data_IF_135392260043
#
_entry.id   IF_135392260043
#
_cell.length_a   1.000
_cell.length_b   1.000
_cell.length_c   1.000
_cell.angle_alpha   90.00
_cell.angle_beta   90.00
_cell.angle_gamma   90.00
#
_symmetry.space_group_name_H-M   'P 1'
#
loop_
_entity.id
_entity.type
_entity.pdbx_description
1 polymer ?
#
# COMPACT_ATOMS: atom_id res chain seq x y z
N UNK A 1 0.54 -14.02 -36.72
CA UNK A 1 -0.08 -14.05 -35.46
C UNK A 1 -1.08 -14.99 -35.49
N UNK A 2 -1.26 -16.17 -34.87
CA UNK A 2 -2.78 -16.43 -34.60
C UNK A 2 -3.41 -16.28 -33.64
N UNK A 3 -4.31 -16.26 -33.34
CA UNK A 3 -5.69 -15.69 -32.60
C UNK A 3 -5.18 -16.06 -31.15
N UNK A 4 -5.05 -17.22 -30.79
CA UNK A 4 -3.83 -17.86 -29.94
C UNK A 4 -2.85 -17.12 -29.30
N UNK A 5 -2.07 -16.73 -29.84
CA UNK A 5 -1.05 -16.03 -29.84
C UNK A 5 -1.06 -14.59 -29.62
N UNK A 6 -2.31 -14.12 -29.52
CA UNK A 6 -2.92 -12.94 -29.07
C UNK A 6 -3.40 -12.89 -28.15
N UNK A 7 -4.19 -13.86 -27.55
CA UNK A 7 -4.66 -14.18 -26.36
C UNK A 7 -3.62 -14.30 -25.55
N UNK A 8 -2.70 -15.33 -26.03
CA UNK A 8 -1.67 -15.52 -25.00
C UNK A 8 -0.48 -14.43 -24.39
N UNK A 9 -0.79 -13.69 -25.52
CA UNK A 9 0.10 -12.22 -24.89
C UNK A 9 -0.56 -11.13 -24.26
N UNK A 10 -1.81 -11.24 -24.43
CA UNK A 10 -2.52 -10.34 -23.60
C UNK A 10 -3.31 -10.53 -22.09
N UNK A 11 -2.88 -12.30 -21.54
CA UNK A 11 -2.84 -12.90 -20.38
C UNK A 11 -1.63 -12.31 -19.53
N UNK A 12 -0.33 -11.84 -19.79
CA UNK A 12 0.59 -11.84 -19.12
C UNK A 12 0.37 -10.44 -18.28
N UNK A 13 -0.23 -8.86 -18.29
CA UNK A 13 -0.74 -8.04 -17.99
C UNK A 13 -1.74 -8.99 -16.95
N UNK A 14 -2.78 -9.53 -17.28
CA UNK A 14 -3.24 -10.55 -16.62
C UNK A 14 -3.10 -11.17 -15.22
N UNK A 15 -2.06 -11.84 -15.76
CA UNK A 15 -1.35 -12.59 -14.52
C UNK A 15 -0.45 -11.61 -13.32
N UNK A 16 -0.26 -10.20 -14.05
CA UNK A 16 0.71 -9.20 -12.89
C UNK A 16 -0.69 -8.59 -12.50
N UNK A 17 -2.27 -7.93 -12.62
CA UNK A 17 -3.20 -7.39 -12.05
C UNK A 17 -3.17 -8.71 -10.98
N UNK A 18 -3.73 -10.05 -10.91
CA UNK A 18 -3.45 -10.84 -10.21
C UNK A 18 -2.74 -10.90 -8.98
N UNK A 19 -1.45 -11.12 -9.44
CA UNK A 19 -0.73 -11.14 -8.45
C UNK A 19 -0.65 -9.82 -7.86
N UNK A 20 -0.76 -8.32 -8.01
CA UNK A 20 -0.81 -7.06 -7.30
C UNK A 20 -1.86 -6.85 -6.57
N UNK A 21 -2.92 -7.82 -7.06
CA UNK A 21 -4.63 -8.01 -6.24
C UNK A 21 -4.82 -8.61 -4.73
N UNK A 22 -3.38 -9.63 -4.97
CA UNK A 22 -2.90 -10.58 -3.70
C UNK A 22 -2.03 -9.89 -2.61
N UNK A 23 -1.69 -8.85 -3.43
CA UNK A 23 -0.43 -7.57 -2.84
C UNK A 23 -1.00 -6.51 -1.99
N UNK A 24 -2.35 -5.95 -2.21
CA UNK A 24 -3.42 -5.25 -2.29
C UNK A 24 -4.53 -5.68 -1.10
N UNK A 25 -4.43 -7.17 -1.65
CA UNK A 25 -4.88 -7.81 -0.06
C UNK A 25 -4.55 -7.40 1.01
N UNK A 26 -2.96 -8.03 1.17
CA UNK A 26 -2.23 -8.01 1.85
C UNK A 26 -2.27 -6.83 2.63
N UNK A 27 -2.32 -5.83 2.09
CA UNK A 27 -1.82 -4.43 2.24
C UNK A 27 -3.28 -3.61 2.78
N UNK A 28 -4.22 -4.12 2.21
CA UNK A 28 -5.48 -3.73 2.97
C UNK A 28 -6.03 -4.40 4.03
N UNK A 29 -5.37 -5.15 4.12
CA UNK A 29 -5.46 -6.54 5.44
C UNK A 29 -5.11 -5.03 6.62
N UNK A 30 -3.77 -5.33 5.99
CA UNK A 30 -2.80 -4.57 7.19
C UNK A 30 -2.94 -3.16 7.56
N UNK A 31 -3.48 -2.38 6.81
CA UNK A 31 -4.21 -0.97 6.82
C UNK A 31 -5.16 -0.72 7.67
N UNK A 32 -6.76 -1.62 7.36
CA UNK A 32 -7.54 -1.96 8.26
C UNK A 32 -6.76 -2.21 9.77
N UNK A 33 -5.88 -2.74 10.29
CA UNK A 33 -6.08 -3.51 11.46
C UNK A 33 -5.23 -1.88 11.96
N UNK A 34 -4.39 -1.49 11.46
CA UNK A 34 -3.36 -0.32 11.91
C UNK A 34 -4.78 1.00 12.49
N UNK A 35 -5.56 1.15 11.56
CA UNK A 35 -6.61 2.45 11.71
C UNK A 35 -7.50 1.20 12.77
N UNK A 36 -7.90 0.20 12.71
CA UNK A 36 -8.77 0.24 13.86
C UNK A 36 -8.02 0.26 15.83
N UNK A 37 -6.57 0.24 15.61
CA UNK A 37 -6.14 0.04 16.38
C UNK A 37 -5.91 2.20 16.81
N UNK A 38 -5.47 2.89 15.55
CA UNK A 38 -6.19 3.85 16.01
C UNK A 38 -7.04 4.60 16.51
N UNK A 39 -8.28 4.46 16.34
CA UNK A 39 -9.83 4.46 16.33
C UNK A 39 -10.16 4.14 17.69
N UNK A 40 -9.25 3.21 18.25
CA UNK A 40 -9.56 2.53 19.69
C UNK A 40 -9.22 3.74 20.54
N UNK A 41 -7.95 3.98 20.34
CA UNK A 41 -6.89 4.73 21.20
C UNK A 41 -7.22 6.37 20.86
N UNK A 42 -7.35 6.97 19.93
CA UNK A 42 -8.35 7.75 19.97
C UNK A 42 -9.71 8.05 21.15
N UNK A 43 -10.15 7.21 21.04
CA UNK A 43 -11.53 6.81 21.97
C UNK A 43 -10.63 6.46 23.15
N UNK A 44 -10.00 5.72 23.65
CA UNK A 44 -9.28 6.13 25.10
C UNK A 44 -8.90 7.46 25.24
N UNK A 45 -8.06 8.19 24.25
CA UNK A 45 -7.65 9.58 24.62
C UNK A 45 -9.11 10.51 25.01
N UNK A 46 -9.79 10.36 24.16
CA UNK A 46 -11.55 11.02 24.35
C UNK A 46 -12.14 11.07 25.98
N UNK A 47 -11.93 9.39 26.25
CA UNK A 47 -12.42 9.21 27.47
C UNK A 47 -11.66 9.67 28.43
N UNK A 48 -10.67 9.76 28.69
CA UNK A 48 -9.25 10.10 29.53
C UNK A 48 -9.62 11.47 29.83
N UNK A 49 -9.58 12.59 28.75
CA UNK A 49 -10.20 13.39 28.32
C UNK A 49 -11.37 14.17 29.06
N UNK A 50 -12.58 13.33 29.13
CA UNK A 50 -13.75 13.71 29.49
C UNK A 50 -14.24 13.47 31.11
N UNK A 51 -13.54 12.26 31.77
CA UNK A 51 -13.83 11.83 33.55
C UNK A 51 -12.83 12.71 33.89
N UNK A 52 -11.73 14.03 33.38
CA UNK A 52 -11.38 14.47 34.33
C UNK A 52 -10.96 15.76 33.80
N UNK A 53 -12.09 17.07 33.77
CA UNK A 53 -11.58 18.05 32.57
C UNK A 53 -10.62 19.13 33.57
N UNK A 54 -10.12 18.80 34.83
CA UNK A 54 -9.58 19.43 35.91
C UNK A 54 -7.88 19.66 35.78
N UNK A 55 -7.89 17.71 34.82
CA UNK A 55 -6.03 17.46 34.81
C UNK A 55 -5.87 17.74 33.49
N UNK A 56 -4.56 18.61 33.93
CA UNK A 56 -3.97 19.32 32.52
C UNK A 56 -3.45 18.39 31.97
N UNK A 57 -3.21 17.79 30.76
CA UNK A 57 -2.96 17.06 30.12
C UNK A 57 -1.92 16.18 29.47
N UNK A 58 -0.90 17.64 30.26
CA UNK A 58 0.65 17.19 30.49
C UNK A 58 1.04 16.37 31.43
N UNK A 59 0.38 16.27 32.41
CA UNK A 59 1.01 15.63 33.64
C UNK A 59 0.63 13.77 33.75
N UNK A 60 -0.02 13.32 33.23
CA UNK A 60 -0.63 11.99 33.20
C UNK A 60 0.59 10.70 32.02
N UNK A 61 1.47 10.38 33.10
CA UNK A 61 2.29 10.11 31.91
C UNK A 61 1.40 8.98 31.09
N UNK A 62 0.67 8.62 31.16
CA UNK A 62 -0.39 7.45 30.38
C UNK A 62 -1.04 8.09 29.17
N UNK A 63 -1.67 9.60 29.50
CA UNK A 63 -1.63 10.34 28.16
C UNK A 63 -0.73 10.60 27.37
N UNK A 64 0.49 10.95 27.69
CA UNK A 64 1.75 11.35 27.12
C UNK A 64 1.95 9.83 25.98
N UNK A 65 2.02 8.82 26.74
CA UNK A 65 2.71 7.45 26.15
C UNK A 65 1.46 7.54 25.34
N UNK A 66 0.21 7.07 24.91
CA UNK A 66 -0.94 7.23 24.37
C UNK A 66 -0.81 8.14 23.00
N UNK A 67 -0.27 9.49 23.49
CA UNK A 67 -0.12 10.31 22.45
C UNK A 67 1.19 10.05 21.37
N UNK A 68 2.48 9.36 21.89
CA UNK A 68 3.26 8.78 21.09
C UNK A 68 2.97 7.56 20.46
N UNK A 69 1.73 6.66 20.91
CA UNK A 69 1.57 5.06 20.11
C UNK A 69 0.74 5.66 19.04
N UNK A 70 0.32 6.91 19.16
CA UNK A 70 -0.91 7.48 17.95
C UNK A 70 0.24 7.80 16.99
N UNK A 71 1.18 8.48 17.33
CA UNK A 71 1.82 9.33 16.06
C UNK A 71 2.95 8.17 15.48
N UNK A 72 3.09 7.23 16.28
CA UNK A 72 4.20 5.77 15.58
C UNK A 72 2.86 5.57 14.38
N UNK A 73 1.74 5.14 14.99
CA UNK A 73 0.87 4.02 14.36
C UNK A 73 0.14 5.38 12.80
N UNK A 74 -0.36 6.48 12.92
CA UNK A 74 -0.09 7.36 11.97
C UNK A 74 0.89 7.42 10.73
N UNK A 75 2.09 7.36 11.25
CA UNK A 75 3.77 7.15 10.49
C UNK A 75 3.61 5.74 9.82
N UNK A 76 3.62 4.50 10.33
CA UNK A 76 2.99 3.20 9.52
C UNK A 76 1.89 3.35 8.37
N UNK A 77 0.84 4.05 9.17
CA UNK A 77 -0.79 4.19 8.60
C UNK A 77 0.24 4.76 7.16
N UNK A 78 0.72 5.91 6.83
CA UNK A 78 1.27 6.54 5.99
C UNK A 78 2.02 5.81 4.64
N UNK A 79 3.26 4.81 5.68
CA UNK A 79 3.77 4.11 4.18
C UNK A 79 3.10 2.94 3.91
N UNK A 80 1.40 2.37 4.85
CA UNK A 80 1.04 1.55 3.73
C UNK A 80 -0.10 2.02 2.78
N UNK A 81 -0.87 2.93 3.08
CA UNK A 81 -1.21 3.57 2.60
C UNK A 81 -0.35 4.22 1.01
N UNK A 82 0.69 4.62 0.88
CA UNK A 82 1.59 4.50 -0.08
C UNK A 82 1.86 3.89 -0.74
N UNK A 83 1.98 2.60 -0.64
CA UNK A 83 2.05 1.26 -0.97
C UNK A 83 1.30 0.54 -1.92
N UNK A 84 -0.30 0.80 -1.30
CA UNK A 84 -1.28 0.75 -1.92
C UNK A 84 -1.77 1.41 -3.25
N UNK A 85 -1.44 2.66 -3.01
CA UNK A 85 -2.10 3.77 -3.65
C UNK A 85 -0.36 3.00 -5.30
N UNK A 86 0.46 2.93 -5.08
CA UNK A 86 1.54 2.32 -6.02
C UNK A 86 1.00 1.22 -6.72
N UNK A 87 0.57 -0.22 -5.99
CA UNK A 87 -0.20 -1.13 -6.36
C UNK A 87 -1.14 -0.69 -7.35
N UNK A 88 -2.40 -0.41 -6.83
CA UNK A 88 -3.44 0.27 -7.51
C UNK A 88 -3.10 1.11 -8.68
N UNK A 89 -2.04 1.79 -8.66
CA UNK A 89 -1.68 2.56 -10.01
C UNK A 89 -0.81 1.39 -11.24
N UNK A 90 -0.34 0.41 -10.73
CA UNK A 90 0.44 -0.49 -11.48
C UNK A 90 -0.95 -1.31 -11.89
N UNK A 91 -1.84 -1.58 -11.41
CA UNK A 91 -3.10 -2.04 -11.91
C UNK A 91 -3.53 -1.57 -12.88
N UNK A 92 -3.71 -0.01 -12.75
CA UNK A 92 -3.83 0.49 -14.06
C UNK A 92 -3.63 0.71 -15.28
N UNK A 93 -2.26 0.71 -14.88
CA UNK A 93 -0.98 1.14 -16.50
C UNK A 93 -1.47 -1.18 -16.71
N UNK A 94 -1.09 -1.76 -16.27
CA UNK A 94 -1.19 -3.22 -16.53
C UNK A 94 -2.66 -3.50 -17.62
N UNK A 95 -3.64 -2.93 -16.52
CA UNK A 95 -5.05 -3.03 -17.37
C UNK A 95 -4.72 -2.18 -19.17
N UNK A 96 -4.73 -0.79 -18.92
CA UNK A 96 -3.88 0.02 -20.26
C UNK A 96 -2.75 -0.81 -20.89
N UNK A 97 -2.43 -1.25 -20.65
CA UNK A 97 -1.20 -2.49 -21.56
C UNK A 97 -1.78 -3.55 -21.98
N UNK A 98 -3.07 -3.94 -21.57
CA UNK A 98 -3.36 -5.06 -21.90
C UNK A 98 -4.44 -4.40 -23.13
N UNK A 99 -5.10 -3.39 -23.08
CA UNK A 99 -5.59 -2.71 -24.25
C UNK A 99 -5.31 -2.29 -25.67
N UNK A 100 -3.81 -1.79 -25.17
CA UNK A 100 -2.84 -1.40 -26.27
C UNK A 100 -2.53 -2.51 -27.02
N UNK A 101 -2.10 -3.72 -26.21
CA UNK A 101 -2.18 -4.94 -26.82
C UNK A 101 -3.17 -4.97 -27.68
N UNK A 102 -4.60 -5.06 -27.49
CA UNK A 102 -5.26 -5.60 -28.52
C UNK A 102 -5.81 -4.36 -29.61
N UNK A 103 -5.64 -2.66 -29.50
CA UNK A 103 -5.88 -1.84 -30.00
C UNK A 103 -4.24 -2.00 -31.47
N UNK A 104 -3.39 -2.89 -31.08
CA UNK A 104 -2.13 -2.91 -31.85
C UNK A 104 -2.72 -3.75 -33.03
N UNK A 105 -2.99 -4.66 -32.39
CA UNK A 105 -3.65 -6.10 -33.11
C UNK A 105 -4.49 -5.64 -34.50
N UNK A 106 -5.44 -4.89 -33.55
CA UNK A 106 -6.65 -4.46 -34.88
C UNK A 106 -6.56 -3.25 -35.61
N UNK A 107 -5.26 -1.94 -35.29
CA UNK A 107 -5.12 -1.07 -36.02
C UNK A 107 -4.27 -0.88 -36.73
N UNK A 108 -3.23 -1.85 -36.75
CA UNK A 108 -1.88 -1.96 -37.11
C UNK A 108 -1.10 -0.59 -36.72
N UNK A 109 -1.33 -0.34 -35.76
CA UNK A 109 -0.50 1.38 -35.84
C UNK A 109 0.77 0.84 -34.80
N UNK A 110 1.98 0.71 -35.23
CA UNK A 110 3.60 0.73 -34.92
C UNK A 110 3.51 1.57 -33.47
N UNK A 111 2.85 2.81 -33.42
CA UNK A 111 2.92 3.45 -31.83
C UNK A 111 2.24 3.21 -30.95
N UNK A 112 1.34 2.25 -30.93
CA UNK A 112 0.96 1.88 -30.06
C UNK A 112 1.64 0.53 -29.52
N UNK A 113 2.98 -0.35 -30.02
CA UNK A 113 3.88 -1.12 -29.75
C UNK A 113 4.78 -0.30 -28.69
N UNK A 114 4.99 0.53 -28.83
CA UNK A 114 5.76 1.53 -27.80
C UNK A 114 5.38 1.86 -26.12
N UNK A 115 4.01 2.59 -26.67
CA UNK A 115 2.92 2.65 -26.06
C UNK A 115 2.50 1.58 -24.57
N UNK A 116 2.79 0.62 -25.08
CA UNK A 116 2.60 -0.49 -24.64
C UNK A 116 3.54 -1.28 -23.63
N UNK A 117 4.64 -1.34 -24.35
CA UNK A 117 6.35 -1.47 -23.61
C UNK A 117 6.12 -0.43 -22.45
N UNK A 118 6.20 0.62 -22.32
CA UNK A 118 6.13 2.17 -21.73
C UNK A 118 5.36 2.04 -20.63
N UNK A 119 3.82 1.44 -20.79
CA UNK A 119 3.25 1.39 -19.87
C UNK A 119 3.13 0.60 -19.11
N UNK A 120 3.54 -0.87 -19.86
CA UNK A 120 3.96 -2.06 -18.58
C UNK A 120 5.62 -2.00 -17.92
N UNK A 121 6.54 -1.12 -18.17
CA UNK A 121 7.24 -0.87 -17.73
C UNK A 121 7.02 0.63 -16.44
N UNK A 122 6.19 0.81 -16.26
CA UNK A 122 5.97 2.04 -15.87
C UNK A 122 5.10 0.73 -14.23
N UNK A 123 4.25 0.03 -14.84
CA UNK A 123 3.57 -0.74 -14.39
C UNK A 123 4.13 -1.47 -13.23
N UNK A 124 5.85 -2.14 -14.35
CA UNK A 124 6.24 -2.65 -13.39
C UNK A 124 7.00 -2.35 -12.27
N UNK A 125 7.82 -0.93 -12.38
CA UNK A 125 8.14 0.21 -11.31
C UNK A 125 7.74 0.56 -10.45
N UNK A 126 6.15 0.53 -10.58
CA UNK A 126 4.93 0.90 -9.57
C UNK A 126 5.16 -0.04 -8.75
N UNK A 127 5.05 -1.62 -9.21
CA UNK A 127 4.81 -3.04 -8.29
C UNK A 127 6.19 -2.42 -7.52
N UNK A 128 7.70 -2.48 -7.97
CA UNK A 128 8.57 -2.28 -7.24
C UNK A 128 8.45 -1.36 -6.22
N UNK A 129 8.38 -0.44 -6.52
CA UNK A 129 8.32 1.01 -5.78
C UNK A 129 7.41 0.57 -4.52
N UNK A 130 6.02 -0.27 -4.88
CA UNK A 130 5.32 -0.78 -3.64
C UNK A 130 5.63 -1.86 -3.24
N UNK A 131 6.59 -3.11 -3.39
CA UNK A 131 7.10 -3.71 -2.80
C UNK A 131 8.13 -3.08 -1.94
N UNK A 132 9.01 -2.22 -1.83
CA UNK A 132 9.92 -1.58 -1.31
C UNK A 132 9.67 -0.79 -0.22
N UNK A 133 8.00 -0.54 -0.34
CA UNK A 133 7.60 0.66 0.58
C UNK A 133 7.35 -0.16 1.72
N UNK A 134 6.50 -1.39 0.88
CA UNK A 134 5.95 -2.53 2.11
C UNK A 134 6.95 -3.16 3.14
N UNK A 135 8.32 -3.65 2.51
CA UNK A 135 9.33 -4.24 2.73
C UNK A 135 10.21 -3.17 3.55
N UNK A 136 10.24 -1.71 3.79
CA UNK A 136 11.09 -0.77 4.39
C UNK A 136 10.29 -1.03 6.06
N UNK A 137 8.61 -0.77 5.87
CA UNK A 137 7.84 -0.73 6.72
C UNK A 137 7.62 -1.99 7.50
N UNK A 138 8.19 -2.90 6.95
CA UNK A 138 7.78 -4.22 7.64
C UNK A 138 9.58 -4.19 8.84
N UNK A 139 10.89 -3.66 8.07
CA UNK A 139 11.76 -3.94 8.20
C UNK A 139 11.97 -2.90 9.94
N UNK A 140 11.26 -1.69 9.50
CA UNK A 140 11.20 -0.44 10.25
C UNK A 140 10.36 -1.08 11.55
N UNK A 141 9.50 -1.74 11.40
CA UNK A 141 8.46 -2.54 12.42
C UNK A 141 9.10 -3.28 13.46
N UNK A 142 9.94 -4.14 12.86
CA UNK A 142 11.19 -5.00 13.57
C UNK A 142 11.63 -4.55 14.37
N UNK A 143 12.34 -3.55 13.77
CA UNK A 143 13.40 -2.65 14.81
C UNK A 143 13.08 -2.39 16.01
N UNK A 144 11.73 -1.78 15.69
CA UNK A 144 10.69 -0.83 17.21
C UNK A 144 10.80 -2.13 18.09
N UNK A 145 10.40 -3.18 17.45
CA UNK A 145 10.10 -4.55 18.73
C UNK A 145 11.09 -5.23 19.70
N UNK A 146 12.09 -4.82 18.75
CA UNK A 146 13.37 -5.02 19.05
C UNK A 146 14.17 -4.60 20.29
N UNK A 147 14.24 -3.20 19.92
CA UNK A 147 14.09 -1.96 21.07
C UNK A 147 13.56 -2.22 22.42
N UNK A 148 12.44 -2.37 22.15
CA UNK A 148 11.79 -2.84 23.38
C UNK A 148 11.37 -3.89 24.09
N UNK A 149 12.01 -4.79 22.96
CA UNK A 149 12.63 -5.70 24.19
C UNK A 149 13.45 -6.02 25.07
N UNK A 150 14.96 -5.10 24.64
CA UNK A 150 15.95 -4.70 25.27
C UNK A 150 16.04 -3.21 26.90
N UNK A 151 15.02 -2.86 26.52
CA UNK A 151 14.62 -1.84 27.50
C UNK A 151 13.59 -2.80 29.21
N UNK A 152 13.68 -4.17 28.94
CA UNK A 152 13.05 -4.53 29.95
C UNK A 152 13.98 -5.97 30.07
#
# INVERSE_FOLDING_TARGET
MTSADIIQTMLAPGLMISACGLLLLGMSNKYSVVLNRIRVLDEEKRVSLHDDPGRQGGEDPRFACVLAQLSELQIRARFERDAIVCYSGAVAFFVLTSLFIGFSVLGGIEVLGLLTIASFLVGMLLVLAGVLLAGWEAVKGYRIICLDMQDN
#
